data_IF_453958567806
#
_entry.id   IF_453958567806
#
_cell.length_a   1.000
_cell.length_b   1.000
_cell.length_c   1.000
_cell.angle_alpha   90.00
_cell.angle_beta   90.00
_cell.angle_gamma   90.00
#
_symmetry.space_group_name_H-M   'P 1'
#
loop_
_entity.id
_entity.type
_entity.pdbx_description
1 polymer ?
#
# COMPACT_ATOMS: atom_id res chain seq x y z
N UNK A 1 -13.97 17.95 35.72
CA UNK A 1 -13.25 16.17 35.83
C UNK A 1 -14.04 15.69 34.41
N UNK A 2 -15.22 16.02 34.21
CA UNK A 2 -15.41 15.71 32.82
C UNK A 2 -15.03 15.81 32.12
N UNK A 3 -14.54 17.44 31.49
CA UNK A 3 -13.35 17.25 30.95
C UNK A 3 -11.96 16.89 30.75
N UNK A 4 -11.62 16.11 31.40
CA UNK A 4 -10.62 14.93 31.99
C UNK A 4 -10.80 13.91 30.63
N UNK A 5 -11.77 13.57 31.14
CA UNK A 5 -12.35 12.14 30.59
C UNK A 5 -12.48 12.40 28.88
N UNK A 6 -13.04 13.60 28.44
CA UNK A 6 -12.84 13.64 27.16
C UNK A 6 -11.12 14.18 26.33
N UNK A 7 -10.77 14.67 27.12
CA UNK A 7 -9.40 15.24 26.81
C UNK A 7 -8.46 13.54 26.46
N UNK A 8 -9.15 12.53 27.28
CA UNK A 8 -8.53 11.21 26.93
C UNK A 8 -8.85 10.44 25.99
N UNK A 9 -9.94 10.27 25.90
CA UNK A 9 -10.41 9.83 24.84
C UNK A 9 -10.34 10.56 23.58
N UNK A 10 -10.01 11.45 23.50
CA UNK A 10 -9.08 12.50 22.31
C UNK A 10 -8.21 11.41 21.98
N UNK A 11 -7.24 11.84 23.17
CA UNK A 11 -5.72 11.32 22.76
C UNK A 11 -5.57 9.81 22.03
N UNK A 12 -6.51 8.75 22.83
CA UNK A 12 -6.67 7.66 22.07
C UNK A 12 -7.15 7.21 20.93
N UNK A 13 -8.05 8.34 20.29
CA UNK A 13 -8.45 8.39 18.86
C UNK A 13 -7.29 9.07 18.04
N UNK A 14 -6.51 9.87 18.81
CA UNK A 14 -5.00 10.56 17.86
C UNK A 14 -4.03 9.56 17.97
N UNK A 15 -4.13 8.38 18.50
CA UNK A 15 -3.39 7.18 18.17
C UNK A 15 -3.67 6.17 17.58
N UNK A 16 -4.68 6.01 16.63
CA UNK A 16 -5.05 5.52 15.64
C UNK A 16 -4.13 5.72 14.65
N UNK A 17 -3.10 4.75 14.17
CA UNK A 17 -2.36 5.33 13.43
C UNK A 17 -2.49 4.89 11.72
N UNK A 18 -2.49 6.03 10.96
CA UNK A 18 -2.73 5.81 9.10
C UNK A 18 -2.10 4.28 8.92
N UNK A 19 -2.67 3.67 7.90
CA UNK A 19 -2.19 2.51 7.34
C UNK A 19 -1.28 3.82 6.16
N UNK A 20 0.02 3.24 6.03
CA UNK A 20 0.57 3.49 4.81
C UNK A 20 0.25 2.48 3.68
N UNK A 21 -0.21 3.10 2.35
CA UNK A 21 -0.41 2.49 0.99
C UNK A 21 0.25 2.53 0.12
N UNK A 22 0.90 1.49 -0.22
CA UNK A 22 1.25 1.33 -2.13
C UNK A 22 0.84 1.23 -3.10
N UNK A 23 1.59 1.95 -4.31
CA UNK A 23 0.97 1.81 -5.45
C UNK A 23 2.19 0.67 -6.33
N UNK A 24 1.82 -0.63 -6.81
CA UNK A 24 2.69 -1.85 -7.05
C UNK A 24 2.05 -1.67 -8.70
N UNK A 25 2.70 -1.08 -9.91
CA UNK A 25 1.96 -1.08 -11.14
C UNK A 25 3.57 -2.25 -11.84
N UNK A 26 2.65 -3.17 -12.57
CA UNK A 26 2.99 -4.01 -13.25
C UNK A 26 2.50 -3.82 -15.17
N UNK A 27 3.54 -4.54 -15.40
CA UNK A 27 3.07 -4.83 -17.22
C UNK A 27 2.55 -6.11 -16.91
N UNK A 28 3.01 -6.94 -16.44
CA UNK A 28 2.48 -8.24 -16.18
C UNK A 28 0.93 -8.52 -16.61
N UNK A 29 0.03 -9.67 -16.76
CA UNK A 29 -1.40 -9.64 -16.90
C UNK A 29 -1.44 -10.51 -15.54
N UNK A 30 -3.28 -10.27 -15.27
CA UNK A 30 -3.56 -10.66 -13.93
C UNK A 30 -3.20 -12.03 -13.65
N UNK A 31 -3.55 -12.96 -14.99
CA UNK A 31 -3.37 -14.35 -14.55
C UNK A 31 -2.05 -15.03 -14.93
N UNK A 32 -1.03 -14.46 -14.44
CA UNK A 32 0.40 -14.35 -15.02
C UNK A 32 0.84 -14.69 -13.63
N UNK A 33 2.05 -15.82 -13.61
CA UNK A 33 2.62 -16.26 -12.32
C UNK A 33 3.26 -15.31 -11.68
N UNK A 34 3.64 -14.05 -12.18
CA UNK A 34 4.25 -12.90 -11.72
C UNK A 34 3.77 -11.85 -10.97
N UNK A 35 2.19 -12.18 -11.52
CA UNK A 35 1.58 -11.76 -10.95
C UNK A 35 1.07 -12.22 -9.49
N UNK A 36 1.15 -13.33 -9.11
CA UNK A 36 0.39 -14.12 -8.66
C UNK A 36 1.44 -13.63 -7.70
N UNK A 37 3.08 -14.46 -7.73
CA UNK A 37 3.98 -14.08 -7.14
C UNK A 37 4.15 -12.07 -6.06
N UNK A 38 4.11 -11.46 -6.76
CA UNK A 38 3.59 -10.06 -6.73
C UNK A 38 2.38 -10.41 -5.39
N UNK A 39 0.99 -10.76 -5.30
CA UNK A 39 -0.09 -10.92 -4.54
C UNK A 39 0.59 -10.79 -3.61
N UNK A 40 1.25 -12.61 -3.83
CA UNK A 40 1.52 -13.14 -2.59
C UNK A 40 2.92 -12.45 -1.42
N UNK A 41 3.48 -11.61 -2.01
CA UNK A 41 4.65 -10.24 -1.40
C UNK A 41 3.67 -9.47 -1.10
N UNK A 42 3.04 -8.77 -1.65
CA UNK A 42 1.78 -8.04 -0.70
C UNK A 42 1.29 -8.36 0.32
N UNK A 43 0.41 -9.98 0.04
CA UNK A 43 0.00 -10.57 1.39
C UNK A 43 0.77 -10.49 2.59
N UNK A 44 2.36 -10.89 2.18
CA UNK A 44 2.89 -11.18 3.25
C UNK A 44 3.47 -9.67 3.96
N UNK A 45 3.57 -8.78 3.51
CA UNK A 45 4.29 -7.62 3.59
C UNK A 45 3.06 -6.61 4.46
N UNK A 46 1.84 -7.60 4.13
CA UNK A 46 0.29 -7.09 4.89
C UNK A 46 0.57 -7.92 6.49
N UNK A 47 0.64 -9.07 6.13
CA UNK A 47 0.55 -9.76 7.45
C UNK A 47 2.22 -9.40 8.65
N UNK A 48 3.30 -9.24 7.89
CA UNK A 48 4.30 -8.86 8.80
C UNK A 48 4.08 -7.71 9.08
N UNK A 49 3.44 -6.82 8.94
CA UNK A 49 3.67 -5.46 9.15
C UNK A 49 2.64 -5.22 10.27
N UNK A 50 1.42 -6.09 10.44
CA UNK A 50 0.23 -6.01 11.05
C UNK A 50 -0.92 -5.30 10.38
N UNK A 51 -1.07 -5.12 8.64
CA UNK A 51 -1.52 -4.14 8.52
C UNK A 51 -1.16 -2.88 8.43
N UNK A 52 0.22 -2.48 9.04
CA UNK A 52 0.66 -0.78 8.82
C UNK A 52 1.03 -0.61 7.31
N UNK A 53 1.16 -1.62 6.32
CA UNK A 53 1.85 -1.04 5.31
C UNK A 53 0.87 -2.13 4.29
N UNK A 54 -0.04 -1.58 3.32
CA UNK A 54 -0.97 -2.26 1.91
C UNK A 54 -0.21 -1.84 0.64
N UNK A 55 0.01 -2.99 0.12
CA UNK A 55 0.56 -2.51 -1.23
C UNK A 55 -0.60 -3.17 -2.34
N UNK A 56 -0.88 -2.16 -2.56
CA UNK A 56 -1.96 -2.76 -4.03
C UNK A 56 -1.60 -2.86 -5.68
N UNK A 57 -1.67 -3.96 -5.66
CA UNK A 57 -1.23 -4.20 -7.10
C UNK A 57 -2.15 -3.80 -8.44
N UNK A 58 -1.27 -3.44 -9.06
CA UNK A 58 -1.76 -2.99 -10.58
C UNK A 58 -1.37 -3.48 -11.85
N UNK A 59 -2.36 -4.89 -11.89
CA UNK A 59 -1.48 -5.49 -13.05
C UNK A 59 -1.86 -5.04 -14.81
N UNK A 60 -1.15 -5.87 -15.94
CA UNK A 60 -1.49 -5.57 -17.39
C UNK A 60 -1.59 -4.20 -17.89
N UNK A 61 -0.83 -3.16 -16.67
CA UNK A 61 -0.52 -1.84 -17.12
C UNK A 61 -1.71 -0.93 -16.87
N UNK A 62 -2.42 -1.39 -15.48
CA UNK A 62 -3.45 -0.46 -15.86
C UNK A 62 -3.73 0.75 -15.26
N UNK A 63 -2.61 0.84 -14.13
CA UNK A 63 -2.24 2.05 -13.70
C UNK A 63 -1.13 3.12 -14.45
N UNK A 64 0.15 1.98 -14.93
CA UNK A 64 1.03 2.83 -16.06
C UNK A 64 1.32 1.77 -16.36
N UNK A 65 1.85 1.90 -17.97
CA UNK A 65 2.18 0.96 -19.17
C UNK A 65 3.58 0.42 -18.47
N UNK A 66 3.97 -0.78 -19.32
CA UNK A 66 5.19 -1.39 -18.66
C UNK A 66 6.56 -0.26 -18.68
N UNK A 67 6.20 0.43 -19.93
CA UNK A 67 7.96 1.51 -20.30
C UNK A 67 7.48 2.40 -19.65
N UNK A 68 6.42 2.79 -19.20
CA UNK A 68 6.18 4.40 -18.13
C UNK A 68 6.52 3.58 -16.60
N UNK A 69 6.77 2.65 -15.86
CA UNK A 69 7.06 2.00 -14.33
C UNK A 69 8.09 2.64 -13.71
N UNK A 70 9.55 2.75 -14.49
CA UNK A 70 10.17 3.33 -14.02
C UNK A 70 10.45 4.76 -13.65
N UNK A 71 10.15 5.73 -14.59
CA UNK A 71 9.81 7.18 -14.50
C UNK A 71 8.31 7.29 -13.32
N UNK A 72 7.64 6.45 -13.14
CA UNK A 72 6.62 7.12 -11.94
C UNK A 72 7.48 6.56 -10.71
N UNK A 73 8.28 5.13 -10.47
CA UNK A 73 9.09 5.40 -9.45
C UNK A 73 9.74 5.98 -8.91
N UNK A 74 10.83 6.94 -10.22
CA UNK A 74 11.49 7.73 -10.09
C UNK A 74 11.18 9.10 -9.48
N UNK A 75 9.79 9.08 -10.15
CA UNK A 75 8.78 10.64 -9.73
C UNK A 75 8.36 10.37 -8.50
N UNK A 76 8.15 9.63 -7.91
CA UNK A 76 7.38 9.36 -6.78
C UNK A 76 5.60 9.23 -6.90
N UNK A 77 5.28 8.70 -7.95
CA UNK A 77 3.87 8.81 -8.70
C UNK A 77 3.76 7.15 -8.11
N UNK A 78 4.86 6.68 -8.05
CA UNK A 78 4.43 4.84 -7.53
C UNK A 78 4.89 5.05 -6.53
N UNK A 79 5.28 3.99 -5.15
CA UNK A 79 6.30 3.59 -4.58
C UNK A 79 7.16 2.42 -4.51
N UNK A 80 6.36 1.45 -5.78
CA UNK A 80 7.35 0.68 -6.03
C UNK A 80 6.86 -0.14 -7.40
N UNK A 81 7.79 -0.56 -8.55
CA UNK A 81 7.34 -1.35 -9.22
C UNK A 81 8.41 -1.61 -9.94
#
# INVERSE_FOLDING_TARGET
>A
MKRILLSVACLAAGVSQAQVKWDLPTGYAANTFQTQNNQQFAKEVDELTGGKLKITLHPGGSLYKANEIKRAVQSGQAQIG
#
